data_IF_670389056187
#
_entry.id   IF_670389056187
#
_cell.length_a   1.000
_cell.length_b   1.000
_cell.length_c   1.000
_cell.angle_alpha   90.00
_cell.angle_beta   90.00
_cell.angle_gamma   90.00
#
_symmetry.space_group_name_H-M   'P 1'
#
loop_
_entity.id
_entity.type
_entity.pdbx_description
1 polymer ?
#
# COMPACT_ATOMS: atom_id res chain seq x y z
N UNK A 1 5.57 -24.26 0.64
CA UNK A 1 5.61 -23.01 0.83
C UNK A 1 4.30 -22.31 -0.79
N UNK A 2 3.49 -23.00 -0.05
CA UNK A 2 2.50 -23.09 -1.62
C UNK A 2 1.22 -22.58 -1.22
N UNK A 3 1.43 -21.56 -0.07
CA UNK A 3 0.11 -20.78 0.38
C UNK A 3 -0.32 -19.29 0.12
N UNK A 4 1.12 -19.18 0.09
CA UNK A 4 1.36 -17.52 -0.21
C UNK A 4 0.89 -17.46 -2.03
N UNK A 5 1.72 -18.44 -2.99
CA UNK A 5 1.08 -18.28 -4.32
C UNK A 5 -0.41 -18.21 -4.51
N UNK A 6 -1.06 -19.60 -3.43
CA UNK A 6 -2.89 -19.86 -3.78
C UNK A 6 -3.39 -18.85 -3.32
N UNK A 7 -2.98 -17.91 -2.09
CA UNK A 7 -3.23 -16.78 -2.09
C UNK A 7 -3.34 -15.32 -2.79
N UNK A 8 -2.17 -15.25 -3.36
CA UNK A 8 -2.17 -13.94 -4.53
C UNK A 8 -2.97 -14.02 -5.72
N UNK A 9 -2.78 -16.01 -6.06
CA UNK A 9 -3.43 -15.93 -6.79
C UNK A 9 -4.94 -15.61 -6.79
N UNK A 10 -5.57 -16.22 -6.00
CA UNK A 10 -6.93 -16.08 -5.36
C UNK A 10 -7.60 -14.58 -5.14
N UNK A 11 -6.22 -14.19 -4.64
CA UNK A 11 -7.11 -12.62 -4.09
C UNK A 11 -6.97 -11.59 -5.54
N UNK A 12 -6.28 -11.61 -6.31
CA UNK A 12 -6.06 -11.19 -8.02
C UNK A 12 -6.96 -11.83 -8.57
N UNK A 13 -7.56 -12.68 -9.05
CA UNK A 13 -8.72 -13.34 -9.10
C UNK A 13 -10.30 -13.26 -9.10
N UNK A 14 -10.58 -12.73 -7.92
CA UNK A 14 -11.48 -12.52 -6.78
C UNK A 14 -12.15 -11.29 -6.26
N UNK A 15 -11.10 -10.71 -6.22
CA UNK A 15 -11.14 -9.20 -5.78
C UNK A 15 -10.72 -8.10 -6.95
N UNK A 16 -9.38 -8.77 -7.60
CA UNK A 16 -9.05 -7.53 -8.25
C UNK A 16 -9.08 -8.13 -10.21
N UNK A 17 -9.53 -8.40 -10.60
CA UNK A 17 -9.97 -9.30 -11.75
C UNK A 17 -9.81 -8.37 -12.80
N UNK A 18 -11.00 -6.65 -12.11
CA UNK A 18 -11.19 -5.59 -13.47
C UNK A 18 -9.75 -5.05 -13.76
N UNK A 19 -8.32 -5.36 -12.83
CA UNK A 19 -7.64 -4.80 -13.26
C UNK A 19 -6.41 -5.62 -14.11
N UNK A 20 -6.51 -6.65 -13.36
CA UNK A 20 -5.80 -7.84 -13.50
C UNK A 20 -6.35 -9.09 -14.28
N UNK A 21 -6.48 -9.50 -16.09
CA UNK A 21 -7.16 -9.99 -16.71
C UNK A 21 -6.61 -11.41 -16.53
N UNK A 22 -4.47 -11.29 -16.61
CA UNK A 22 -4.37 -12.76 -16.47
C UNK A 22 -4.30 -13.38 -14.83
N UNK A 23 -3.76 -14.41 -14.74
CA UNK A 23 -3.65 -15.12 -13.40
C UNK A 23 -1.69 -14.51 -12.78
N UNK A 24 -2.07 -14.93 -11.45
CA UNK A 24 -0.56 -14.44 -11.16
C UNK A 24 0.83 -14.87 -11.73
N UNK A 25 1.43 -14.48 -12.22
CA UNK A 25 2.52 -15.33 -13.27
C UNK A 25 3.41 -15.61 -12.10
N UNK A 26 4.01 -15.11 -10.79
CA UNK A 26 5.07 -15.37 -10.68
C UNK A 26 4.96 -16.82 -9.94
N UNK A 27 5.84 -17.31 -9.85
CA UNK A 27 6.67 -18.65 -8.83
C UNK A 27 7.01 -18.07 -7.52
N UNK A 28 7.52 -18.68 -6.60
CA UNK A 28 7.94 -19.31 -5.50
C UNK A 28 9.48 -18.30 -5.91
N UNK A 29 9.98 -18.97 -6.76
CA UNK A 29 11.51 -18.61 -6.91
C UNK A 29 11.48 -16.82 -7.03
N UNK A 30 10.87 -16.55 -7.99
CA UNK A 30 10.81 -15.18 -7.74
C UNK A 30 10.64 -14.03 -6.44
N UNK A 31 9.70 -15.04 -5.87
CA UNK A 31 9.64 -13.92 -4.68
C UNK A 31 10.57 -14.25 -3.83
N UNK A 32 11.50 -15.15 -3.85
CA UNK A 32 12.77 -15.24 -3.09
C UNK A 32 13.68 -14.60 -3.27
N UNK A 33 14.09 -14.43 -4.89
CA UNK A 33 14.96 -13.16 -5.54
C UNK A 33 14.17 -11.64 -4.91
N UNK A 34 13.11 -11.82 -5.04
CA UNK A 34 12.03 -10.00 -4.42
C UNK A 34 12.97 -10.08 -3.47
N UNK A 35 13.04 -11.23 -2.18
CA UNK A 35 12.70 -10.63 -0.96
C UNK A 35 14.09 -10.62 -0.67
N UNK A 36 15.31 -10.45 -1.38
CA UNK A 36 16.92 -10.83 -1.10
C UNK A 36 16.85 -9.18 -1.69
N UNK A 37 16.35 -8.86 -3.05
CA UNK A 37 16.97 -7.18 -3.50
C UNK A 37 15.77 -6.10 -2.74
N UNK A 38 14.51 -6.93 -1.64
CA UNK A 38 13.82 -5.75 -1.38
C UNK A 38 14.75 -5.72 0.42
N UNK A 39 15.23 -6.85 0.91
CA UNK A 39 16.07 -6.52 2.68
C UNK A 39 17.37 -5.57 1.96
N UNK A 40 17.69 -5.67 0.78
CA UNK A 40 19.00 -4.65 0.49
C UNK A 40 18.80 -3.62 0.60
N UNK A 41 17.44 -3.10 -0.71
CA UNK A 41 17.00 -1.96 -1.02
C UNK A 41 16.41 -0.84 0.36
N UNK A 42 16.36 -1.79 1.68
CA UNK A 42 15.46 -1.14 3.15
C UNK A 42 16.82 -0.87 3.85
N UNK A 43 18.10 -1.38 3.46
CA UNK A 43 19.25 -1.70 4.26
C UNK A 43 18.81 -2.28 5.39
N UNK A 44 18.15 -3.76 5.74
CA UNK A 44 17.69 -4.77 6.77
C UNK A 44 16.71 -3.57 7.92
N UNK A 45 16.46 -2.31 7.56
CA UNK A 45 15.55 -2.06 8.06
C UNK A 45 13.96 -2.37 8.29
N UNK A 46 14.05 -3.27 9.76
CA UNK A 46 12.81 -3.96 9.32
C UNK A 46 11.66 -3.72 10.39
N UNK A 47 12.12 -3.13 11.23
CA UNK A 47 11.38 -2.90 12.37
C UNK A 47 10.76 -1.56 12.13
N UNK A 48 9.23 -1.82 11.72
CA UNK A 48 8.39 -0.11 11.65
C UNK A 48 7.71 -0.04 12.73
N UNK A 49 7.78 1.27 12.65
CA UNK A 49 6.83 2.01 14.43
C UNK A 49 5.18 2.33 13.75
N UNK A 50 4.28 1.93 14.28
CA UNK A 50 2.67 2.32 13.48
C UNK A 50 2.27 3.06 14.22
N UNK A 51 1.30 3.74 14.21
CA UNK A 51 0.22 4.97 14.67
C UNK A 51 -0.83 4.10 15.84
N UNK A 52 -0.90 2.64 15.53
CA UNK A 52 -1.93 2.15 16.15
C UNK A 52 -1.52 1.80 17.63
N UNK A 53 -0.27 1.67 18.42
CA UNK A 53 -0.04 1.87 19.68
C UNK A 53 -0.66 3.15 20.29
N UNK A 54 0.45 4.70 19.86
CA UNK A 54 -0.08 5.48 20.39
C UNK A 54 -1.23 6.03 20.30
N UNK A 55 -2.08 5.58 19.21
CA UNK A 55 -3.80 6.48 19.41
C UNK A 55 -4.07 5.64 20.18
N UNK A 56 -3.87 3.93 20.33
CA UNK A 56 -4.58 3.45 21.92
C UNK A 56 -4.28 4.07 23.07
N UNK A 57 -2.95 4.69 23.12
CA UNK A 57 -2.49 5.54 24.84
C UNK A 57 -3.49 6.90 24.83
N UNK A 58 -3.69 7.80 23.74
CA UNK A 58 -4.36 8.56 23.59
C UNK A 58 -6.09 8.59 24.00
N UNK A 59 -6.56 7.99 23.61
CA UNK A 59 -8.21 7.65 23.59
C UNK A 59 -8.35 6.91 25.20
N UNK A 60 -6.99 6.22 25.73
CA UNK A 60 -7.69 5.82 26.99
C UNK A 60 -7.05 7.60 28.13
N UNK A 61 -5.93 8.24 27.80
CA UNK A 61 -5.63 8.91 28.52
C UNK A 61 -6.74 10.21 27.80
N UNK A 62 -7.43 10.38 27.26
CA UNK A 62 -9.10 10.84 27.12
C UNK A 62 -10.10 10.36 27.75
N UNK A 63 -10.14 8.84 27.70
CA UNK A 63 -11.01 8.12 28.58
C UNK A 63 -11.93 8.23 27.71
N UNK A 64 -11.93 7.75 26.55
CA UNK A 64 -13.34 7.83 25.00
C UNK A 64 -12.84 6.66 24.65
N UNK A 65 -12.05 5.65 24.79
CA UNK A 65 -11.98 4.51 24.06
C UNK A 65 -12.85 3.63 23.02
N UNK A 66 -14.13 3.89 23.92
CA UNK A 66 -15.54 2.79 23.06
C UNK A 66 -15.84 4.14 22.02
N UNK A 67 -15.97 5.14 21.93
CA UNK A 67 -16.43 6.14 21.45
C UNK A 67 -16.04 6.53 20.17
N UNK A 68 -14.21 6.63 20.49
CA UNK A 68 -13.41 7.60 19.40
C UNK A 68 -12.32 6.34 18.74
N UNK A 69 -12.25 5.01 19.81
CA UNK A 69 -11.23 4.09 18.44
C UNK A 69 -11.65 3.50 17.87
N UNK A 70 -12.66 2.93 17.35
CA UNK A 70 -12.85 2.25 16.10
C UNK A 70 -12.88 3.27 14.80
N UNK A 71 -13.78 4.70 15.49
CA UNK A 71 -13.26 5.37 14.12
C UNK A 71 -12.12 5.84 13.64
N UNK A 72 -11.13 6.23 14.81
CA UNK A 72 -9.59 6.80 14.68
C UNK A 72 -9.01 5.62 14.06
N UNK A 73 -9.38 4.47 14.96
CA UNK A 73 -8.50 3.19 14.00
C UNK A 73 -8.81 3.33 12.62
N UNK A 74 -9.55 3.17 12.04
CA UNK A 74 -10.05 3.18 10.67
C UNK A 74 -9.71 4.42 9.78
N UNK A 75 -9.54 5.49 10.44
CA UNK A 75 -8.62 6.39 9.80
C UNK A 75 -7.23 6.36 9.84
N UNK A 76 -6.40 5.85 10.89
CA UNK A 76 -4.82 5.05 10.69
C UNK A 76 -5.52 4.30 9.53
N UNK A 77 -5.90 3.03 9.43
CA UNK A 77 -5.75 2.30 7.91
C UNK A 77 -5.73 3.05 7.25
N UNK A 78 -6.80 3.86 6.88
CA UNK A 78 -6.69 4.61 5.64
C UNK A 78 -5.54 6.22 5.02
N UNK A 79 -4.85 6.34 6.47
CA UNK A 79 -3.52 6.91 6.12
C UNK A 79 -2.24 6.82 5.38
N UNK A 80 -2.33 4.81 4.95
CA UNK A 80 -1.45 3.78 4.47
C UNK A 80 -1.95 4.16 2.89
N UNK A 81 -3.03 4.82 2.53
CA UNK A 81 -3.12 5.14 1.20
C UNK A 81 -2.18 6.32 0.36
N UNK A 82 -1.78 7.03 1.57
CA UNK A 82 -0.93 8.41 1.40
C UNK A 82 0.38 8.00 1.41
N UNK A 83 1.62 9.25 1.70
CA UNK A 83 3.22 8.88 1.83
C UNK A 83 3.28 9.64 3.54
N UNK A 84 2.13 10.10 4.41
CA UNK A 84 2.61 10.22 5.74
C UNK A 84 3.58 9.33 6.26
N UNK A 85 3.64 7.89 6.25
CA UNK A 85 4.01 6.73 7.05
C UNK A 85 5.22 7.15 6.84
N UNK A 86 6.31 7.97 5.96
CA UNK A 86 6.97 8.27 5.32
C UNK A 86 8.15 9.34 5.58
N UNK A 87 6.78 10.67 5.80
CA UNK A 87 6.65 11.67 6.10
C UNK A 87 7.27 12.12 7.55
N UNK A 88 6.45 11.40 8.43
CA UNK A 88 5.50 12.05 10.11
C UNK A 88 5.61 10.97 11.16
N UNK A 89 6.52 11.13 12.15
CA UNK A 89 6.68 10.02 13.24
C UNK A 89 4.42 9.50 13.66
N UNK A 90 4.92 8.46 13.86
CA UNK A 90 3.99 7.55 13.88
C UNK A 90 2.10 8.32 15.21
N UNK A 91 3.50 8.94 15.96
CA UNK A 91 2.21 9.58 17.20
C UNK A 91 1.69 10.79 16.60
N UNK A 92 2.53 11.64 15.45
CA UNK A 92 1.79 12.68 15.19
C UNK A 92 0.40 12.30 13.91
N UNK A 93 0.92 11.65 13.62
CA UNK A 93 -0.74 10.32 12.16
C UNK A 93 -1.96 10.25 13.25
N UNK A 94 -1.23 9.46 14.76
CA UNK A 94 -2.23 9.24 15.48
C UNK A 94 -2.91 10.45 15.84
N UNK A 95 -2.49 11.53 16.54
CA UNK A 95 -2.84 12.50 17.07
C UNK A 95 -3.78 13.30 15.95
N UNK A 96 -3.64 13.30 14.75
CA UNK A 96 -4.18 13.91 13.50
C UNK A 96 -5.78 12.85 13.55
N UNK A 97 -5.17 11.38 13.04
CA UNK A 97 -6.54 10.54 13.04
C UNK A 97 -7.57 10.75 14.47
N UNK A 98 -7.15 10.89 15.37
CA UNK A 98 -7.69 11.14 16.62
C UNK A 98 -8.42 12.49 16.73
N UNK A 99 -8.14 13.42 15.84
CA UNK A 99 -8.67 14.92 15.82
C UNK A 99 -9.44 14.52 14.88
N UNK A 100 -9.80 14.34 13.56
CA UNK A 100 -10.48 14.01 12.85
C UNK A 100 -11.96 13.22 13.14
N UNK A 101 -10.96 11.89 13.85
CA UNK A 101 -11.99 11.52 13.94
C UNK A 101 -13.15 12.12 15.62
N UNK A 102 -12.54 13.15 16.42
CA UNK A 102 -13.22 14.24 17.28
C UNK A 102 -14.30 14.99 16.48
N UNK A 103 -13.71 15.85 15.47
CA UNK A 103 -14.58 16.49 14.14
C UNK A 103 -15.49 15.43 13.86
N UNK A 104 -15.60 14.54 13.37
CA UNK A 104 -16.74 13.42 12.48
C UNK A 104 -17.79 13.40 14.05
N UNK A 105 -17.61 12.70 14.63
CA UNK A 105 -18.14 13.07 15.79
C UNK A 105 -18.32 14.01 16.68
N UNK A 106 -18.96 14.98 16.06
CA UNK A 106 -18.66 16.40 16.78
C UNK A 106 -18.11 16.02 18.73
N UNK A 107 -17.46 15.86 18.43
CA UNK A 107 -16.97 15.29 20.32
C UNK A 107 -15.54 16.78 20.35
N UNK A 108 -15.83 17.42 21.67
CA UNK A 108 -14.80 18.69 21.57
C UNK A 108 -13.89 18.32 22.40
N UNK A 109 -12.80 18.36 22.28
CA UNK A 109 -11.61 17.70 22.50
C UNK A 109 -10.26 18.87 22.13
N UNK A 110 -11.05 20.26 21.98
CA UNK A 110 -9.97 21.36 22.27
C UNK A 110 -9.49 21.49 23.49
N UNK A 111 -9.40 21.28 24.64
CA UNK A 111 -8.86 21.42 25.54
C UNK A 111 -8.01 20.60 25.83
N UNK A 112 -8.20 19.33 25.32
CA UNK A 112 -7.36 18.16 25.64
C UNK A 112 -5.89 18.56 24.61
N UNK A 113 -6.06 18.80 23.48
CA UNK A 113 -5.25 18.99 22.65
C UNK A 113 -4.51 19.66 22.69
N UNK A 114 -4.84 21.24 23.47
CA UNK A 114 -4.36 21.86 23.88
C UNK A 114 -3.37 21.82 25.02
N UNK A 115 -3.53 20.65 26.42
CA UNK A 115 -2.39 20.35 26.71
C UNK A 115 -1.51 19.78 26.07
N UNK A 116 -1.36 19.13 25.01
CA UNK A 116 -0.12 18.44 24.32
C UNK A 116 0.79 19.56 23.69
N UNK A 117 1.99 19.08 24.69
CA UNK A 117 3.49 19.55 24.14
C UNK A 117 3.77 18.86 22.49
N UNK A 118 2.98 19.42 21.27
CA UNK A 118 3.27 18.95 20.00
C UNK A 118 3.27 19.80 19.10
N UNK A 119 3.84 19.96 18.31
CA UNK A 119 3.60 21.09 17.13
C UNK A 119 2.32 20.99 16.34
N UNK A 120 1.51 21.69 16.62
CA UNK A 120 0.40 21.49 16.03
C UNK A 120 0.28 22.25 14.52
N UNK A 121 1.28 22.81 14.28
CA UNK A 121 1.60 22.98 12.77
C UNK A 121 1.39 21.83 11.79
N UNK A 122 2.57 20.78 12.19
CA UNK A 122 2.18 19.53 11.82
C UNK A 122 1.43 19.09 11.96
N UNK A 123 0.50 18.60 13.02
CA UNK A 123 -0.55 17.80 13.13
C UNK A 123 -1.90 18.19 12.01
N UNK A 124 -1.77 19.86 11.37
CA UNK A 124 -2.32 20.46 10.99
C UNK A 124 -2.45 19.82 9.74
N UNK A 125 -1.08 19.95 9.51
CA UNK A 125 -0.71 19.21 7.78
C UNK A 125 -1.06 17.78 7.64
N UNK A 126 -0.71 17.06 8.36
CA UNK A 126 -1.54 15.44 8.39
C UNK A 126 -2.91 15.51 8.47
N UNK A 127 -3.43 16.28 9.06
CA UNK A 127 -5.09 16.85 8.74
C UNK A 127 -5.49 17.06 7.47
N UNK A 128 -4.45 17.94 6.95
CA UNK A 128 -5.16 18.52 5.52
C UNK A 128 -4.79 16.93 4.74
N UNK A 129 -3.40 16.38 4.75
CA UNK A 129 -3.79 15.17 4.09
C UNK A 129 -4.46 14.04 3.89
N UNK A 130 -5.34 14.40 5.32
CA UNK A 130 -6.36 13.22 5.31
C UNK A 130 -7.91 13.60 4.77
N UNK A 131 -7.99 14.73 4.77
CA UNK A 131 -9.27 15.57 4.55
C UNK A 131 -8.90 15.43 3.04
N UNK A 132 -7.98 15.88 2.06
CA UNK A 132 -7.77 15.59 0.84
C UNK A 132 -7.90 14.12 0.87
N UNK A 133 -7.62 13.23 0.97
CA UNK A 133 -7.51 11.74 0.97
C UNK A 133 -9.47 11.83 0.26
N UNK A 134 -10.01 12.06 1.10
CA UNK A 134 -11.51 11.27 1.28
C UNK A 134 -12.28 12.03 0.20
N UNK A 135 -11.71 13.20 0.03
CA UNK A 135 -12.01 14.17 -0.91
C UNK A 135 -11.26 13.53 -2.51
N UNK A 136 -10.00 12.54 -2.64
CA UNK A 136 -9.91 12.02 -3.32
C UNK A 136 -10.68 10.66 -4.09
N UNK A 137 -10.89 10.14 -2.65
CA UNK A 137 -11.68 9.09 -2.55
C UNK A 137 -12.66 8.72 -3.27
N UNK A 138 -14.30 10.02 -2.80
CA UNK A 138 -15.03 10.18 -3.44
C UNK A 138 -14.85 10.39 -4.65
N UNK A 139 -14.01 10.78 -5.47
CA UNK A 139 -13.96 11.34 -6.55
C UNK A 139 -13.41 9.78 -8.01
N UNK A 140 -12.57 8.63 -7.37
CA UNK A 140 -12.19 7.92 -7.66
C UNK A 140 -12.59 6.54 -7.78
N UNK A 141 -12.91 6.25 -9.00
CA UNK A 141 -13.19 4.57 -9.19
C UNK A 141 -12.28 4.07 -9.27
N UNK A 142 -11.72 3.50 -8.45
CA UNK A 142 -10.72 2.42 -8.37
C UNK A 142 -10.95 0.92 -9.55
N UNK A 143 -12.37 0.43 -9.89
CA UNK A 143 -13.06 -0.51 -11.03
C UNK A 143 -12.71 0.06 -12.11
N UNK A 144 -12.71 1.36 -12.79
CA UNK A 144 -13.08 1.97 -14.07
C UNK A 144 -12.17 2.24 -14.47
N UNK A 145 -10.80 2.79 -13.15
CA UNK A 145 -9.73 3.85 -13.95
C UNK A 145 -8.42 2.50 -13.36
N UNK A 146 -8.09 2.04 -12.63
CA UNK A 146 -7.21 1.17 -12.50
C UNK A 146 -6.06 0.57 -13.90
N UNK A 147 -7.50 -0.21 -14.50
CA UNK A 147 -6.91 -1.32 -16.10
C UNK A 147 -6.12 0.09 -16.81
N UNK A 148 -6.47 1.40 -16.88
CA UNK A 148 -6.02 1.91 -17.78
C UNK A 148 -4.92 2.88 -16.97
N UNK A 149 -4.86 3.10 -16.13
CA UNK A 149 -3.32 3.25 -14.90
C UNK A 149 -2.15 2.64 -15.37
N UNK A 150 -2.56 1.15 -14.96
CA UNK A 150 -1.82 0.20 -14.70
C UNK A 150 -1.13 -0.10 -16.54
N UNK A 151 -1.43 0.29 -17.06
CA UNK A 151 -1.39 -0.25 -18.73
C UNK A 151 -0.47 1.10 -19.02
N UNK A 152 -0.56 2.58 -18.64
CA UNK A 152 0.67 3.22 -18.68
C UNK A 152 1.92 3.41 -17.42
N UNK A 153 1.94 2.43 -17.13
CA UNK A 153 2.84 2.60 -15.85
C UNK A 153 4.35 1.86 -16.85
N UNK A 154 5.35 2.58 -16.57
CA UNK A 154 6.81 2.37 -16.99
C UNK A 154 6.97 0.68 -17.11
N UNK A 155 7.38 0.47 -17.76
CA UNK A 155 7.35 -1.54 -18.08
C UNK A 155 8.96 -1.36 -18.28
N UNK A 156 9.32 -2.76 -17.27
CA UNK A 156 11.03 -2.95 -17.14
C UNK A 156 11.63 -3.24 -18.71
N UNK A 157 12.76 -2.73 -18.36
CA UNK A 157 13.69 -3.21 -19.97
C UNK A 157 14.08 -4.50 -19.67
N UNK A 158 14.12 -5.19 -20.68
CA UNK A 158 14.18 -6.45 -20.90
C UNK A 158 15.78 -6.76 -21.35
N UNK A 159 16.29 -7.55 -20.54
CA UNK A 159 18.14 -7.57 -21.03
C UNK A 159 18.10 -7.71 -22.56
N UNK A 160 19.19 -7.52 -23.07
CA UNK A 160 19.32 -7.40 -24.76
C UNK A 160 19.76 -8.58 -25.35
N UNK A 161 19.74 -9.47 -24.91
CA UNK A 161 19.59 -10.71 -25.45
C UNK A 161 18.70 -11.04 -25.26
N UNK A 162 17.08 -10.95 -25.30
CA UNK A 162 15.86 -11.27 -25.10
C UNK A 162 15.40 -11.54 -26.74
N UNK A 163 16.07 -10.66 -27.93
CA UNK A 163 15.01 -10.06 -29.27
C UNK A 163 15.99 -10.84 -30.46
N UNK A 164 16.75 -11.73 -30.13
CA UNK A 164 17.63 -13.03 -31.08
C UNK A 164 17.44 -14.34 -31.43
N UNK A 165 15.89 -14.59 -31.25
CA UNK A 165 15.70 -16.13 -32.27
C UNK A 165 14.39 -15.80 -32.78
N UNK A 166 14.07 -15.31 -33.26
CA UNK A 166 13.16 -15.14 -34.84
C UNK A 166 13.22 -15.11 -35.75
N UNK A 167 14.40 -16.15 -36.54
CA UNK A 167 14.62 -15.75 -37.95
C UNK A 167 13.91 -16.20 -39.02
N UNK A 168 13.71 -15.67 -40.36
CA UNK A 168 12.39 -16.05 -41.21
C UNK A 168 12.82 -16.97 -42.32
N UNK A 169 11.81 -17.80 -41.88
CA UNK A 169 11.57 -19.28 -43.06
C UNK A 169 12.69 -19.83 -44.17
N UNK A 170 12.79 -20.88 -44.07
CA UNK A 170 13.46 -21.91 -45.19
C UNK A 170 13.47 -23.13 -44.82
N UNK A 171 13.05 -24.18 -45.49
CA UNK A 171 12.00 -25.47 -45.82
C UNK A 171 13.47 -25.84 -46.49
N UNK A 172 13.81 -27.15 -45.89
CA UNK A 172 14.71 -27.75 -46.81
C UNK A 172 15.07 -29.48 -46.36
N UNK A 173 14.68 -30.21 -46.70
CA UNK A 173 15.22 -31.33 -46.14
C UNK A 173 16.67 -31.85 -45.88
N UNK A 174 16.84 -33.00 -45.05
CA UNK A 174 17.34 -34.24 -45.91
C UNK A 174 17.70 -34.93 -44.20
N UNK A 175 17.19 -36.42 -44.98
CA UNK A 175 17.23 -37.69 -44.15
C UNK A 175 18.60 -38.37 -44.41
N UNK A 176 18.77 -38.43 -42.87
CA UNK A 176 20.30 -39.61 -43.10
C UNK A 176 20.41 -40.25 -42.05
N UNK A 177 19.82 -41.58 -41.72
CA UNK A 177 20.05 -42.93 -41.75
C UNK A 177 21.09 -43.56 -40.50
N UNK A 178 20.18 -44.53 -39.83
CA UNK A 178 21.21 -45.27 -38.84
C UNK A 178 22.21 -46.00 -39.42
N UNK A 179 23.47 -46.31 -38.58
CA UNK A 179 24.10 -47.36 -38.28
C UNK A 179 24.80 -47.50 -36.79
#
# INVERSE_FOLDING_TARGET
NTRLISAATSVLKTRFSYAFPKEFPYRMNHILECEFCLLELMDCCLIVYHPYRPLLQYVQDMGQEDMLLPLAWRIVNDTYRTDLCLLYPPFMIALACLHVACVVQQKDARQWFAELSVDMEKILEIIRVILKLYEQWENFDERKEMATILSKMPKPKPPPNSEGEQGPNGSQNSSYSQS
#
